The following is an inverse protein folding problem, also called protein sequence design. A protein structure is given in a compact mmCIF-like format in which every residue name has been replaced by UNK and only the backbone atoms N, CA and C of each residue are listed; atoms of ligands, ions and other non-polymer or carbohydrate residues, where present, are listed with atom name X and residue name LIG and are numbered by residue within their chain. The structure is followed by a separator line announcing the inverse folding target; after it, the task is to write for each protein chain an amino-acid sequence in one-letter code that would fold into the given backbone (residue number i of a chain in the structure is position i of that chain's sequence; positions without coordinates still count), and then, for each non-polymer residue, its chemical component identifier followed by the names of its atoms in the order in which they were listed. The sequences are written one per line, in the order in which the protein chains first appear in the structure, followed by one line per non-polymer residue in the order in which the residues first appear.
data_IF_425962794295
#
_entry.id   IF_425962794295
#
_cell.length_a   1.000
_cell.length_b   1.000
_cell.length_c   1.000
_cell.angle_alpha   90.00
_cell.angle_beta   90.00
_cell.angle_gamma   90.00
#
_symmetry.space_group_name_H-M   'P 1'
#
loop_
_entity.id
_entity.type
_entity.pdbx_description
1 polymer ?
#
# COMPACT_ATOMS: atom_id res chain seq x y z
N UNK A 1 1.08 9.82 -4.47
CA UNK A 1 2.35 9.22 -4.35
C UNK A 1 2.04 7.54 -4.90
N UNK A 2 3.28 7.34 -5.64
CA UNK A 2 3.37 5.88 -5.85
C UNK A 2 3.28 4.50 -4.58
N UNK A 3 2.77 3.69 -5.01
CA UNK A 3 2.07 2.18 -3.93
C UNK A 3 3.44 1.48 -3.17
N UNK A 4 4.22 1.77 -3.74
CA UNK A 4 5.59 1.29 -3.55
C UNK A 4 5.90 1.92 -2.54
N UNK A 5 6.14 3.40 -2.37
CA UNK A 5 6.12 3.85 -1.10
C UNK A 5 5.14 3.86 -0.12
N UNK A 6 3.67 3.84 -0.51
CA UNK A 6 2.81 3.71 0.33
C UNK A 6 3.30 2.15 1.35
N UNK A 7 3.68 1.66 0.89
CA UNK A 7 3.39 0.09 1.20
C UNK A 7 4.77 -0.08 1.89
N UNK A 8 5.96 0.25 1.62
CA UNK A 8 7.21 0.48 2.50
C UNK A 8 7.28 1.30 3.59
N UNK A 9 6.16 2.51 3.79
CA UNK A 9 6.62 3.30 5.01
C UNK A 9 5.29 3.04 5.97
N UNK A 10 4.06 1.95 5.43
CA UNK A 10 3.12 1.29 6.06
C UNK A 10 4.00 0.50 6.94
N UNK A 11 5.00 -0.59 6.42
CA UNK A 11 5.28 -1.35 6.77
C UNK A 11 6.87 -1.10 7.49
N UNK A 12 7.46 0.18 7.34
CA UNK A 12 8.63 0.76 7.98
C UNK A 12 8.18 1.78 8.66
N UNK A 13 7.41 2.35 9.31
CA UNK A 13 6.98 4.10 9.69
C UNK A 13 7.81 4.54 10.02
N UNK A 14 8.88 4.65 10.98
CA UNK A 14 10.37 5.03 11.13
C UNK A 14 11.18 5.54 10.11
N UNK A 15 10.95 5.01 8.70
CA UNK A 15 11.49 5.53 7.70
C UNK A 15 10.87 6.81 7.07
N UNK A 16 9.81 6.96 7.85
CA UNK A 16 8.97 8.39 7.14
C UNK A 16 9.84 9.80 7.29
N UNK A 17 10.32 9.85 8.20
CA UNK A 17 11.21 10.92 8.66
C UNK A 17 12.21 10.22 9.84
N UNK A 18 13.18 10.11 9.15
CA UNK A 18 14.85 9.71 9.75
C UNK A 18 15.78 10.39 9.58
N UNK A 19 16.46 11.43 10.35
CA UNK A 19 17.55 11.96 10.17
C UNK A 19 18.44 11.36 11.65
N UNK A 20 19.82 11.38 11.12
CA UNK A 20 20.86 10.83 11.67
C UNK A 20 22.23 11.48 11.62
N UNK A 21 22.62 12.32 12.34
CA UNK A 21 23.80 13.48 12.69
C UNK A 21 25.30 12.80 12.32
N UNK A 22 25.19 11.47 12.43
CA UNK A 22 26.52 10.69 12.58
C UNK A 22 26.76 10.10 11.18
N UNK A 23 25.68 10.23 9.97
CA UNK A 23 25.91 10.15 8.82
C UNK A 23 26.29 10.70 7.91
N UNK A 24 27.08 9.36 6.77
CA UNK A 24 27.76 10.94 5.77
C UNK A 24 27.37 10.78 4.52
N UNK A 25 25.65 10.62 4.52
CA UNK A 25 24.88 10.90 3.75
C UNK A 25 24.64 12.60 3.81
N UNK A 26 24.55 13.46 2.87
CA UNK A 26 23.80 15.05 3.10
C UNK A 26 22.14 14.68 3.04
N UNK A 27 21.76 13.49 2.35
CA UNK A 27 20.49 13.88 2.27
C UNK A 27 19.37 12.41 3.16
N UNK A 28 18.50 12.75 3.66
CA UNK A 28 17.88 12.18 4.80
C UNK A 28 16.48 12.05 4.73
N UNK A 29 15.62 11.27 5.06
CA UNK A 29 14.49 10.56 4.75
C UNK A 29 13.22 11.39 5.47
N UNK A 30 12.33 12.35 4.60
CA UNK A 30 11.53 13.15 5.28
C UNK A 30 10.14 12.77 4.64
N UNK A 31 9.03 13.46 5.04
CA UNK A 31 7.75 13.14 4.31
C UNK A 31 7.83 13.79 2.28
N UNK A 32 8.68 15.08 2.84
CA UNK A 32 8.74 15.71 0.87
C UNK A 32 9.86 14.76 0.33
N UNK A 33 10.65 14.56 0.64
CA UNK A 33 11.70 13.46 0.11
C UNK A 33 10.87 12.26 -0.68
N UNK A 34 9.65 11.38 0.54
CA UNK A 34 9.34 10.35 0.18
C UNK A 34 8.47 10.47 -1.06
N UNK A 35 7.74 11.95 -1.40
CA UNK A 35 6.65 12.74 -2.04
C UNK A 35 8.27 12.72 -3.35
N UNK A 36 9.56 13.20 -3.56
CA UNK A 36 10.05 13.24 -4.30
C UNK A 36 10.35 11.86 -5.12
N UNK A 37 10.58 10.88 -4.08
CA UNK A 37 10.63 9.56 -4.85
C UNK A 37 9.77 9.19 -5.38
N UNK A 38 8.33 9.26 -5.24
CA UNK A 38 6.97 9.17 -5.35
C UNK A 38 7.07 9.40 -7.04
N UNK A 39 7.41 11.02 -7.51
CA UNK A 39 7.30 11.73 -8.70
C UNK A 39 8.24 10.48 -9.40
N UNK A 40 9.68 10.45 -8.93
CA UNK A 40 10.46 9.41 -9.52
C UNK A 40 10.26 8.35 -10.17
N UNK A 41 9.41 7.29 -9.45
CA UNK A 41 9.32 6.05 -10.20
C UNK A 41 7.46 6.44 -10.82
N UNK A 42 6.54 7.69 -10.86
CA UNK A 42 5.50 7.71 -11.18
C UNK A 42 6.26 7.92 -12.81
N UNK A 43 6.78 9.30 -12.86
CA UNK A 43 7.04 9.51 -13.87
C UNK A 43 8.66 9.79 -14.72
N UNK A 44 9.35 8.84 -14.03
CA UNK A 44 10.36 8.96 -15.35
C UNK A 44 10.80 7.00 -15.09
N UNK A 45 10.87 6.38 -13.97
CA UNK A 45 10.92 4.89 -14.34
C UNK A 45 10.10 4.16 -12.94
N UNK A 46 9.28 3.42 -13.17
CA UNK A 46 8.76 2.78 -11.75
C UNK A 46 10.11 1.69 -11.72
N UNK A 47 10.52 1.12 -12.25
CA UNK A 47 11.47 0.13 -11.44
C UNK A 47 12.90 0.59 -10.50
N UNK A 48 12.74 0.37 -9.47
CA UNK A 48 13.37 0.83 -8.28
C UNK A 48 14.44 0.66 -8.43
N UNK A 49 15.34 -0.63 -8.99
CA UNK A 49 16.54 -1.43 -9.32
C UNK A 49 16.82 -0.05 -10.43
N UNK A 50 16.33 0.21 -11.26
CA UNK A 50 17.32 1.64 -12.14
C UNK A 50 16.84 2.81 -11.55
N UNK A 51 16.19 3.27 -10.83
CA UNK A 51 16.00 4.67 -9.93
C UNK A 51 16.55 4.69 -8.95
N UNK A 52 17.08 4.05 -8.16
CA UNK A 52 18.24 3.24 -7.32
C UNK A 52 19.02 4.88 -6.81
N UNK A 53 20.01 5.25 -7.67
CA UNK A 53 20.87 6.08 -7.52
C UNK A 53 20.00 7.93 -7.00
N UNK A 54 18.90 8.06 -8.02
CA UNK A 54 17.92 9.06 -7.63
C UNK A 54 17.11 9.00 -6.20
N UNK A 55 16.76 7.70 -6.09
CA UNK A 55 16.41 7.77 -4.82
C UNK A 55 17.26 7.87 -3.71
N UNK A 56 18.68 7.42 -3.48
CA UNK A 56 19.58 7.64 -2.50
C UNK A 56 19.69 9.02 -2.94
N UNK A 57 20.15 9.84 -3.53
CA UNK A 57 19.92 10.97 -3.64
C UNK A 57 19.29 12.25 -3.04
N UNK A 58 17.98 11.65 -3.00
CA UNK A 58 16.92 12.18 -1.98
C UNK A 58 16.76 11.62 -0.44
N UNK A 59 16.69 10.56 -0.11
CA UNK A 59 16.26 10.05 1.18
C UNK A 59 17.76 9.30 1.83
N UNK A 60 18.83 9.74 1.37
CA UNK A 60 19.79 8.92 2.16
C UNK A 60 19.99 7.53 1.24
N UNK A 61 21.35 7.00 1.48
CA UNK A 61 21.44 5.40 1.40
C UNK A 61 21.25 4.37 1.78
N UNK A 62 21.10 4.38 3.07
CA UNK A 62 20.64 3.92 4.04
C UNK A 62 18.85 3.66 3.91
N UNK A 63 18.14 4.62 4.01
CA UNK A 63 16.35 3.88 3.95
C UNK A 63 16.50 4.02 2.27
N UNK A 64 17.66 4.21 0.88
CA UNK A 64 17.16 3.79 -0.24
C UNK A 64 17.54 2.13 -0.67
N UNK A 65 18.58 1.69 0.12
CA UNK A 65 19.24 0.44 0.23
C UNK A 65 17.26 -0.61 0.90
N UNK A 66 16.78 -0.20 2.13
CA UNK A 66 16.35 -1.03 2.44
C UNK A 66 14.40 -0.95 1.86
N UNK A 67 14.33 0.44 1.42
CA UNK A 67 13.07 0.55 0.16
C UNK A 67 13.73 0.11 -1.25
N UNK A 68 14.71 -0.37 -1.45
CA UNK A 68 15.00 -1.25 -3.00
C UNK A 68 14.74 -2.95 -2.73
N UNK A 69 15.52 -3.07 -1.18
CA UNK A 69 15.28 -4.36 -0.79
C UNK A 69 13.68 -5.04 -0.79
N UNK A 70 12.93 -4.09 -0.12
CA UNK A 70 12.03 -4.51 0.49
C UNK A 70 10.81 -4.72 -0.90
N UNK A 71 11.34 -3.73 -1.64
CA UNK A 71 10.27 -3.36 -2.92
C UNK A 71 10.71 -4.99 -4.03
N UNK A 72 11.38 -5.75 -3.88
CA UNK A 72 11.28 -6.87 -4.72
C UNK A 72 10.60 -8.25 -4.18
N UNK A 73 9.84 -7.63 -3.14
CA UNK A 73 8.69 -8.40 -2.79
C UNK A 73 7.64 -8.26 -3.87
N UNK A 74 7.21 -7.04 -4.49
CA UNK A 74 6.54 -7.01 -5.50
C UNK A 74 6.05 -8.43 -6.68
N UNK A 75 7.53 -8.82 -6.43
CA UNK A 75 7.59 -9.79 -7.47
C UNK A 75 6.89 -10.96 -7.26
N UNK A 76 6.58 -11.12 -5.54
CA UNK A 76 5.82 -12.85 -5.59
C UNK A 76 4.39 -12.27 -4.69
N UNK A 77 3.99 -10.79 -5.50
CA UNK A 77 2.74 -10.66 -5.44
C UNK A 77 1.31 -11.41 -5.94
N UNK A 78 0.50 -11.76 -5.80
CA UNK A 78 -0.75 -12.15 -6.52
C UNK A 78 -0.98 -11.30 -7.65
N UNK A 79 -1.73 -11.96 -8.66
CA UNK A 79 -1.79 -11.11 -9.50
C UNK A 79 -2.97 -10.01 -9.37
N UNK A 80 -2.94 -8.62 -9.43
CA UNK A 80 -3.69 -7.46 -8.68
C UNK A 80 -4.83 -7.35 -9.62
N UNK A 81 -4.85 -7.54 -10.90
CA UNK A 81 -6.22 -7.85 -11.93
C UNK A 81 -6.86 -9.19 -11.38
N UNK A 82 -6.23 -10.53 -11.08
CA UNK A 82 -6.70 -11.63 -11.06
C UNK A 82 -8.11 -11.53 -9.75
N UNK A 83 -7.05 -10.96 -8.91
CA UNK A 83 -8.55 -10.50 -7.70
C UNK A 83 -9.53 -9.64 -7.54
N UNK A 84 -9.02 -8.49 -8.75
CA UNK A 84 -10.54 -7.72 -9.35
C UNK A 84 -11.52 -8.48 -9.93
N UNK A 85 -10.66 -9.51 -11.04
CA UNK A 85 -11.32 -9.71 -11.52
C UNK A 85 -12.75 -11.56 -10.80
N UNK A 86 -12.12 -11.27 -9.65
CA UNK A 86 -12.58 -12.46 -8.82
C UNK A 86 -12.15 -14.17 -9.08
N UNK A 87 -11.03 -13.70 -9.16
CA UNK A 87 -10.57 -15.16 -9.11
C UNK A 87 -10.00 -15.90 -8.05
N UNK A 88 -9.63 -15.00 -6.99
CA UNK A 88 -9.09 -15.66 -5.20
C UNK A 88 -7.50 -16.16 -5.49
N UNK A 89 -6.09 -15.52 -6.44
CA UNK A 89 -5.39 -16.22 -6.06
C UNK A 89 -4.88 -16.35 -4.83
N UNK A 90 -3.89 -16.95 -3.97
CA UNK A 90 -3.18 -17.46 -3.05
C UNK A 90 -2.81 -16.09 -2.24
N UNK A 91 -3.54 -16.00 -1.38
CA UNK A 91 -3.08 -14.99 -0.09
C UNK A 91 -1.60 -15.16 0.33
N UNK A 92 -0.52 -14.21 0.13
CA UNK A 92 0.48 -13.95 0.77
C UNK A 92 0.24 -14.17 2.27
N UNK A 93 1.33 -15.21 2.68
CA UNK A 93 1.77 -15.40 4.14
C UNK A 93 2.65 -14.24 5.06
N UNK A 94 3.64 -13.83 3.91
CA UNK A 94 4.88 -12.82 4.62
C UNK A 94 3.95 -11.34 5.23
N UNK A 95 4.55 -10.73 5.87
CA UNK A 95 3.81 -9.22 6.37
C UNK A 95 4.48 -8.58 5.63
N UNK A 96 5.76 -9.02 5.19
CA UNK A 96 6.07 -7.72 3.74
C UNK A 96 4.99 -7.54 2.57
N UNK A 97 4.53 -8.59 2.26
CA UNK A 97 4.24 -8.78 0.94
C UNK A 97 2.90 -8.69 1.26
N UNK A 98 2.37 -8.79 2.72
CA UNK A 98 1.05 -8.18 3.21
C UNK A 98 0.80 -6.80 2.42
N UNK A 99 1.52 -6.07 3.32
CA UNK A 99 2.04 -4.36 2.79
C UNK A 99 1.81 -3.81 1.67
N UNK A 100 2.78 -4.74 0.45
CA UNK A 100 2.98 -4.36 -0.60
C UNK A 100 1.20 -4.66 -1.35
N UNK A 101 0.99 -5.50 -1.25
CA UNK A 101 -1.00 -6.16 -1.53
C UNK A 101 -1.38 -5.69 -1.08
N UNK A 102 -1.41 -4.74 -0.22
CA UNK A 102 -2.56 -3.48 0.22
C UNK A 102 -2.09 -2.24 0.05
N UNK A 103 -0.98 -2.07 -0.58
CA UNK A 103 -0.81 -0.87 -1.30
C UNK A 103 -1.34 -0.91 -2.71
N UNK A 104 -0.51 -1.77 -3.05
CA UNK A 104 -0.86 -1.95 -4.54
C UNK A 104 -2.45 -2.44 -5.09
N UNK A 105 -3.72 -2.98 -3.99
CA UNK A 105 -4.74 -3.09 -4.36
C UNK A 105 -5.53 -1.57 -3.98
N UNK A 106 -5.24 -1.03 -3.06
CA UNK A 106 -5.27 0.51 -2.85
C UNK A 106 -5.36 1.11 -4.26
N UNK A 107 -4.39 0.84 -4.73
CA UNK A 107 -3.88 1.84 -5.91
C UNK A 107 -4.28 1.64 -6.98
N UNK A 108 -4.97 0.20 -6.87
CA UNK A 108 -5.68 -0.26 -8.54
C UNK A 108 -6.95 0.26 -7.81
N UNK A 109 -7.26 0.38 -7.05
CA UNK A 109 -8.71 0.31 -6.61
C UNK A 109 -9.51 1.97 -6.68
N UNK A 110 -8.00 2.69 -6.44
CA UNK A 110 -8.60 3.94 -7.04
C UNK A 110 -8.56 4.37 -8.11
N UNK A 111 -7.78 3.80 -8.84
CA UNK A 111 -7.93 3.79 -10.52
C UNK A 111 -9.30 3.21 -11.16
N UNK A 112 -9.86 2.20 -10.58
CA UNK A 112 -10.92 1.81 -11.08
C UNK A 112 -12.09 1.99 -10.07
N UNK A 113 -12.71 2.96 -9.12
CA UNK A 113 -13.24 3.51 -7.99
C UNK A 113 -14.23 3.50 -8.35
N UNK A 114 -14.66 3.59 -9.66
CA UNK A 114 -15.94 2.96 -10.22
C UNK A 114 -16.79 2.13 -10.33
N UNK A 115 -15.82 0.99 -10.82
CA UNK A 115 -16.53 -0.18 -11.11
C UNK A 115 -16.61 -1.18 -9.74
N UNK A 116 -17.99 -0.82 -9.36
CA UNK A 116 -18.29 -1.45 -7.87
C UNK A 116 -17.74 -3.12 -8.21
N UNK A 117 -18.55 -3.51 -8.97
CA UNK A 117 -18.15 -4.95 -9.50
C UNK A 117 -17.13 -6.12 -9.08
N UNK A 118 -15.78 -4.93 -9.68
CA UNK A 118 -14.36 -5.14 -9.32
C UNK A 118 -14.11 -4.77 -7.75
N UNK A 119 -14.71 -4.11 -7.58
CA UNK A 119 -13.98 -3.20 -5.79
C UNK A 119 -14.76 -4.79 -5.04
N UNK A 120 -16.16 -4.89 -4.93
CA UNK A 120 -16.81 -6.20 -4.24
C UNK A 120 -15.96 -7.23 -4.64
N UNK A 121 -15.24 -7.98 -5.59
CA UNK A 121 -14.42 -9.31 -5.88
C UNK A 121 -13.41 -8.88 -4.76
N UNK A 122 -12.58 -7.10 -4.42
CA UNK A 122 -11.64 -7.39 -4.28
C UNK A 122 -11.61 -6.97 -2.45
N UNK A 123 -13.16 -6.86 -2.18
CA UNK A 123 -13.70 -7.18 -0.98
C UNK A 123 -13.74 -8.60 -0.26
N UNK A 124 -13.92 -9.41 -0.98
CA UNK A 124 -14.26 -10.84 -0.74
C UNK A 124 -13.06 -11.69 -0.88
N UNK A 125 -11.99 -11.12 -1.51
CA UNK A 125 -10.45 -11.12 -1.33
C UNK A 125 -9.98 -10.99 -0.39
N UNK A 126 -10.15 -9.53 0.14
CA UNK A 126 -10.08 -9.22 1.65
C UNK A 126 -10.38 -9.85 2.45
N UNK A 127 -11.68 -10.75 2.81
CA UNK A 127 -12.11 -11.37 4.00
C UNK A 127 -10.70 -12.52 4.10
N UNK A 128 -10.18 -13.03 3.09
CA UNK A 128 -9.49 -14.40 3.20
C UNK A 128 -8.01 -14.01 3.59
N UNK A 129 -7.39 -12.82 4.32
CA UNK A 129 -6.65 -11.96 4.36
C UNK A 129 -6.55 -12.08 6.48
N UNK A 130 -5.26 -11.93 6.77
CA UNK A 130 -5.38 -11.59 7.97
C UNK A 130 -6.63 -10.12 8.65
N UNK A 131 -7.25 -10.81 9.79
CA UNK A 131 -8.08 -9.44 10.66
C UNK A 131 -7.69 -8.02 10.34
N UNK A 132 -6.38 -7.57 10.29
CA UNK A 132 -5.64 -6.67 10.59
C UNK A 132 -5.55 -5.91 9.51
N UNK A 133 -4.70 -6.91 8.26
CA UNK A 133 -4.12 -6.39 7.18
C UNK A 133 -5.55 -6.03 6.38
N UNK A 134 -7.12 -7.02 6.45
CA UNK A 134 -8.47 -6.79 6.11
C UNK A 134 -8.77 -5.31 6.34
N UNK A 135 -8.36 -5.10 7.72
CA UNK A 135 -9.02 -3.90 8.42
C UNK A 135 -8.20 -2.34 7.43
N UNK A 136 -6.85 -2.92 7.44
CA UNK A 136 -6.07 -1.57 6.61
C UNK A 136 -6.72 -1.19 5.55
N UNK A 137 -6.15 -2.75 5.01
CA UNK A 137 -7.08 -2.22 3.02
C UNK A 137 -8.30 -1.35 3.07
N UNK A 138 -9.18 -2.36 3.82
CA UNK A 138 -10.36 -1.48 3.67
C UNK A 138 -10.49 0.08 4.33
N UNK A 139 -9.95 0.26 5.54
CA UNK A 139 -10.08 1.27 5.95
C UNK A 139 -9.52 2.42 5.05
N UNK A 140 -8.69 1.72 4.12
CA UNK A 140 -7.82 2.59 3.22
C UNK A 140 -8.48 3.06 1.91
N UNK A 141 -9.52 2.28 1.50
CA UNK A 141 -10.80 2.20 0.73
C UNK A 141 -11.20 2.91 0.85
N UNK A 142 -11.80 3.39 1.98
CA UNK A 142 -12.83 4.27 2.66
C UNK A 142 -12.14 5.72 1.87
N UNK A 143 -11.24 5.68 2.24
CA UNK A 143 -10.46 7.37 1.66
C UNK A 143 -10.06 7.75 0.67
N UNK A 144 -10.73 6.68 -0.65
CA UNK A 144 -9.77 6.69 -2.04
C UNK A 144 -10.31 7.82 -2.42
N UNK A 145 -11.59 8.61 -2.37
CA UNK A 145 -11.83 9.77 -2.58
C UNK A 145 -13.06 10.37 -1.46
N UNK A 146 -13.43 11.19 -1.66
CA UNK A 146 -13.88 12.23 -0.74
C UNK A 146 -15.72 11.47 -0.91
N UNK A 147 -16.53 10.73 -0.11
CA UNK A 147 -17.69 10.37 0.16
C UNK A 147 -17.71 9.11 -0.39
N UNK A 148 -16.45 8.54 -0.57
CA UNK A 148 -16.15 7.12 -0.88
C UNK A 148 -16.91 6.02 0.04
N UNK A 149 -16.37 5.82 1.33
CA UNK A 149 -17.48 5.71 2.15
C UNK A 149 -18.74 5.24 1.44
N UNK A 150 -19.41 6.26 1.44
CA UNK A 150 -21.05 6.04 0.96
C UNK A 150 -21.07 5.04 -0.09
N UNK A 151 -20.38 5.21 -0.83
CA UNK A 151 -20.24 4.00 -2.21
C UNK A 151 -20.04 2.26 -1.76
N UNK A 152 -18.79 2.49 -1.18
CA UNK A 152 -19.03 1.43 -0.34
C UNK A 152 -19.94 0.88 0.30
N UNK A 153 -20.95 1.56 1.57
CA UNK A 153 -21.93 0.74 1.80
C UNK A 153 -23.06 0.40 1.10
N UNK A 154 -23.05 0.63 -0.32
CA UNK A 154 -23.77 -0.25 -1.53
C UNK A 154 -23.25 -1.25 -1.32
N UNK A 155 -22.24 -1.50 -0.91
CA UNK A 155 -21.74 -3.21 -1.27
C UNK A 155 -21.76 -4.09 -0.43
N UNK A 156 -22.71 -5.25 -0.57
CA UNK A 156 -22.93 -6.20 0.34
C UNK A 156 -22.19 -6.22 1.47
N UNK A 157 -21.30 -7.10 0.37
CA UNK A 157 -19.81 -7.73 1.24
C UNK A 157 -19.02 -6.60 2.12
N UNK A 158 -18.55 -5.36 1.89
CA UNK A 158 -18.51 -4.40 2.89
C UNK A 158 -19.27 -4.08 4.03
N UNK A 159 -20.91 -3.79 3.91
CA UNK A 159 -21.42 -3.68 5.27
C UNK A 159 -21.69 -5.09 5.90
N UNK A 160 -21.24 -6.19 5.41
CA UNK A 160 -20.96 -7.15 6.19
C UNK A 160 -20.26 -7.28 6.46
N UNK A 161 -18.99 -6.64 6.17
CA UNK A 161 -17.36 -6.75 7.00
C UNK A 161 -17.55 -5.63 8.27
N UNK A 162 -18.29 -4.82 7.94
CA UNK A 162 -18.23 -3.54 8.71
C UNK A 162 -19.04 -3.73 10.05
N UNK A 163 -20.06 -4.54 9.71
CA UNK A 163 -21.02 -5.37 10.56
C UNK A 163 -20.08 -6.48 12.01
N UNK A 164 -19.51 -7.12 10.79
CA UNK A 164 -18.67 -8.35 11.71
C UNK A 164 -17.37 -7.60 12.67
N UNK A 165 -16.98 -6.79 12.11
CA UNK A 165 -16.04 -6.24 12.41
C UNK A 165 -15.24 -4.70 12.52
N UNK A 166 -16.70 -4.08 12.92
CA UNK A 166 -16.61 -2.47 12.70
C UNK A 166 -15.81 -2.15 14.18
N UNK A 167 -16.23 -2.76 15.08
CA UNK A 167 -15.15 -2.90 16.59
C UNK A 167 -13.86 -2.52 16.47
N UNK A 168 -13.00 -2.96 14.60
CA UNK A 168 -11.65 -3.20 14.74
C UNK A 168 -11.19 -1.69 14.69
N UNK A 169 -12.06 -0.75 14.08
CA UNK A 169 -11.98 0.71 13.55
C UNK A 169 -11.50 1.24 14.35
N UNK A 170 -12.29 1.51 15.42
CA UNK A 170 -12.29 2.65 16.71
C UNK A 170 -11.26 1.93 17.48
N UNK A 171 -10.44 1.08 17.23
CA UNK A 171 -9.50 1.11 18.26
C UNK A 171 -8.85 1.15 19.62
N UNK A 172 -9.62 0.25 19.97
CA UNK A 172 -10.07 -0.37 21.21
C UNK A 172 -9.22 -1.71 21.48
N UNK A 173 -7.80 -1.83 21.51
CA UNK A 173 -7.16 -2.68 21.97
C UNK A 173 -6.06 -2.28 23.32
#
# INVERSE_FOLDING_TARGET
INEKVVGFLTFNRERLMNFDSNADDLAFATPRSWEMVSNILNYVDSDVDKMYSLIAGVIGSGPAIEFRTWSRVYKDLPDIEEIFDGKQPKVPTRTDAMYALCASMTAYAREYRDDMKRIANSIIYAQQMTPDFSTVLLKDYMYIEKDYRKKLLNIPEFSAWLNSKGKLLNGNI
#
